data_IF_628545990775
#
_entry.id   IF_628545990775
#
_cell.length_a   1.000
_cell.length_b   1.000
_cell.length_c   1.000
_cell.angle_alpha   90.00
_cell.angle_beta   90.00
_cell.angle_gamma   90.00
#
_symmetry.space_group_name_H-M   'P 1'
#
loop_
_entity.id
_entity.type
_entity.pdbx_description
1 polymer ?
#
# COMPACT_ATOMS: atom_id res chain seq x y z
N UNK A 1 47.70 4.05 26.75
CA UNK A 1 46.82 3.10 25.94
C UNK A 1 45.47 3.32 25.45
N UNK A 2 44.76 3.22 24.55
CA UNK A 2 43.78 3.54 24.13
C UNK A 2 42.56 2.94 24.54
N UNK A 3 41.85 3.15 25.90
CA UNK A 3 40.79 2.68 26.63
C UNK A 3 39.72 1.93 26.04
N UNK A 4 39.04 2.32 24.61
CA UNK A 4 38.23 2.54 24.18
C UNK A 4 38.52 1.43 22.59
N UNK A 5 39.42 0.18 22.60
CA UNK A 5 39.50 -0.41 21.55
C UNK A 5 38.57 -1.46 20.88
N UNK A 6 37.11 -1.45 21.45
CA UNK A 6 36.31 -2.90 20.95
C UNK A 6 35.19 -1.88 20.45
N UNK A 7 34.90 -0.93 21.18
CA UNK A 7 33.78 -0.41 20.37
C UNK A 7 34.53 0.61 18.88
N UNK A 8 35.67 0.88 18.77
CA UNK A 8 35.71 1.48 17.32
C UNK A 8 35.95 0.50 16.41
N UNK A 9 36.11 -0.92 16.62
CA UNK A 9 36.12 -1.91 15.58
C UNK A 9 34.86 -2.18 15.29
N UNK A 10 33.87 -1.85 16.77
CA UNK A 10 32.28 -2.83 16.40
C UNK A 10 31.80 -1.66 15.10
N UNK A 11 32.00 0.04 15.49
CA UNK A 11 31.80 0.60 14.81
C UNK A 11 32.33 1.10 13.52
N UNK A 12 33.67 0.33 12.98
CA UNK A 12 34.71 0.57 11.79
C UNK A 12 33.74 -1.03 11.18
N UNK A 13 33.50 -2.02 11.49
CA UNK A 13 33.07 -3.41 11.01
C UNK A 13 31.35 -2.83 10.73
N UNK A 14 30.70 -2.75 11.53
CA UNK A 14 29.35 -1.71 11.26
C UNK A 14 29.54 -1.15 9.84
N UNK A 15 30.20 -0.23 10.18
CA UNK A 15 30.14 1.29 8.76
C UNK A 15 30.98 0.51 7.62
N UNK A 16 31.40 -0.76 7.38
CA UNK A 16 31.90 -1.10 6.34
C UNK A 16 30.90 -2.03 5.89
N UNK A 17 30.09 -2.59 6.48
CA UNK A 17 28.69 -2.98 6.29
C UNK A 17 27.70 -2.18 6.07
N UNK A 18 27.31 -1.20 6.26
CA UNK A 18 26.41 0.15 6.33
C UNK A 18 27.00 1.20 6.40
N UNK A 19 27.19 1.92 5.03
CA UNK A 19 28.37 3.31 4.81
C UNK A 19 27.74 4.18 5.42
N UNK A 20 25.87 4.53 5.44
CA UNK A 20 25.24 5.24 5.61
C UNK A 20 24.65 5.05 7.48
N UNK A 21 24.93 4.03 7.84
CA UNK A 21 24.28 4.09 9.44
C UNK A 21 25.22 5.45 9.96
N UNK A 22 24.07 6.09 10.87
CA UNK A 22 24.25 6.65 12.02
C UNK A 22 25.27 6.19 13.63
N UNK A 23 25.50 6.65 13.74
CA UNK A 23 26.54 6.21 15.06
C UNK A 23 26.54 7.54 15.97
N UNK A 24 25.98 7.11 17.24
CA UNK A 24 25.95 8.60 18.25
C UNK A 24 26.08 7.83 19.69
N UNK A 25 27.58 8.85 20.52
CA UNK A 25 27.70 8.57 21.52
C UNK A 25 27.22 9.55 22.36
N UNK A 26 26.26 8.90 23.54
CA UNK A 26 25.82 9.71 24.56
C UNK A 26 26.57 11.05 25.07
N UNK A 27 26.46 12.02 25.05
CA UNK A 27 26.83 13.23 25.16
C UNK A 27 26.52 13.40 27.20
N UNK A 28 27.22 13.32 27.63
CA UNK A 28 27.48 13.42 28.99
C UNK A 28 27.82 14.51 29.30
N UNK A 29 26.51 15.34 30.20
CA UNK A 29 26.61 16.53 30.52
C UNK A 29 26.64 16.81 32.14
N UNK A 30 26.65 15.54 32.81
CA UNK A 30 26.80 15.73 34.57
C UNK A 30 27.94 15.06 34.52
N UNK A 31 29.01 14.97 35.64
CA UNK A 31 29.94 14.29 35.55
C UNK A 31 29.96 12.74 36.26
N UNK A 32 28.75 12.45 36.75
CA UNK A 32 28.47 11.33 37.31
C UNK A 32 27.46 10.54 35.49
N UNK A 33 26.89 10.69 34.63
CA UNK A 33 26.92 10.16 33.20
C UNK A 33 27.97 9.42 32.87
N UNK A 34 27.40 7.75 32.29
CA UNK A 34 28.13 7.23 31.96
C UNK A 34 28.41 7.43 30.13
N UNK A 35 30.10 7.82 29.87
CA UNK A 35 30.13 8.13 28.45
C UNK A 35 30.05 6.87 27.69
N UNK A 36 29.99 5.59 28.56
CA UNK A 36 29.85 4.72 27.73
C UNK A 36 29.00 4.25 27.05
N UNK A 37 27.90 4.83 26.08
CA UNK A 37 26.69 4.03 25.51
C UNK A 37 26.75 4.74 23.97
N UNK A 38 26.00 4.04 23.26
CA UNK A 38 26.37 4.08 21.63
C UNK A 38 25.26 3.81 20.89
N UNK A 39 24.23 4.63 20.19
CA UNK A 39 23.56 4.39 19.48
C UNK A 39 23.45 4.33 17.91
N UNK A 40 23.42 3.27 17.30
CA UNK A 40 23.04 2.92 16.03
C UNK A 40 21.87 2.76 15.43
N UNK A 41 22.00 3.70 14.24
CA UNK A 41 20.42 3.79 13.62
C UNK A 41 20.59 3.47 11.83
N UNK A 42 19.68 3.50 10.89
CA UNK A 42 19.78 3.93 9.74
C UNK A 42 19.30 5.16 9.74
N UNK A 43 19.58 5.89 8.84
CA UNK A 43 18.81 7.02 8.72
C UNK A 43 17.46 7.23 8.00
N UNK A 44 17.23 6.04 7.89
CA UNK A 44 16.15 5.68 6.88
C UNK A 44 14.85 5.11 8.24
N UNK A 45 15.75 4.61 9.18
CA UNK A 45 14.68 4.44 10.51
C UNK A 45 14.91 4.89 11.78
N UNK A 46 15.28 6.54 11.72
CA UNK A 46 16.16 7.15 12.47
C UNK A 46 15.22 6.85 13.74
N UNK A 47 14.16 6.15 14.09
CA UNK A 47 13.17 5.80 15.19
C UNK A 47 13.45 4.31 15.70
N UNK A 48 13.99 3.45 14.77
CA UNK A 48 14.22 2.12 15.39
C UNK A 48 15.97 1.99 15.81
N UNK A 49 16.39 3.03 16.54
CA UNK A 49 17.64 2.68 17.25
C UNK A 49 18.14 1.50 17.97
N UNK A 50 19.13 0.89 17.73
CA UNK A 50 20.15 0.07 18.59
C UNK A 50 20.65 0.37 19.57
N UNK A 51 20.90 0.75 20.64
CA UNK A 51 21.81 1.38 21.92
C UNK A 51 22.78 -0.44 22.43
N UNK A 52 24.12 -0.16 22.47
CA UNK A 52 25.16 -0.57 23.17
C UNK A 52 25.79 0.19 24.39
N UNK A 53 26.28 -0.37 24.94
CA UNK A 53 26.84 -0.09 26.84
C UNK A 53 27.81 -0.60 27.67
N UNK A 54 28.44 -0.03 27.60
CA UNK A 54 29.73 -0.17 28.36
C UNK A 54 30.77 0.84 28.79
N UNK A 55 30.72 1.04 29.68
CA UNK A 55 31.56 2.38 30.47
C UNK A 55 33.09 2.48 30.20
N UNK A 56 33.41 1.21 30.25
CA UNK A 56 34.79 0.82 29.04
C UNK A 56 34.79 1.25 28.01
N UNK A 57 34.15 0.81 27.10
CA UNK A 57 34.29 0.88 25.69
C UNK A 57 34.49 -0.40 25.18
N UNK A 58 35.05 -1.73 26.15
CA UNK A 58 35.45 -3.13 25.85
C UNK A 58 34.25 -4.27 25.98
N UNK A 59 34.31 -5.05 25.19
CA UNK A 59 33.26 -6.45 25.54
C UNK A 59 33.74 -6.80 27.08
N UNK A 60 32.36 -7.12 27.86
CA UNK A 60 31.17 -7.39 27.35
C UNK A 60 30.11 -6.60 27.19
N UNK A 61 29.11 -6.06 26.31
CA UNK A 61 28.37 -5.18 25.71
C UNK A 61 27.14 -5.36 25.82
N UNK A 62 26.21 -4.42 26.57
CA UNK A 62 25.11 -4.50 26.96
C UNK A 62 24.35 -4.27 25.76
N UNK A 63 23.47 -4.85 25.12
CA UNK A 63 22.97 -4.11 23.84
C UNK A 63 21.65 -4.15 24.10
N UNK A 64 20.41 -2.87 23.90
CA UNK A 64 18.99 -2.55 24.60
C UNK A 64 18.36 -2.45 22.90
N UNK A 65 17.71 -2.80 22.35
CA UNK A 65 16.31 -1.82 21.50
C UNK A 65 15.41 -0.84 22.07
N UNK A 66 15.62 -0.18 22.35
CA UNK A 66 14.76 1.40 23.19
C UNK A 66 13.34 1.44 23.01
N UNK A 67 12.91 0.09 22.07
CA UNK A 67 11.09 0.16 22.31
C UNK A 67 10.80 -1.27 22.94
N UNK A 68 11.79 -1.68 23.34
CA UNK A 68 11.90 -3.36 23.48
C UNK A 68 12.52 -3.52 24.87
N UNK A 69 11.93 -4.44 25.31
CA UNK A 69 12.41 -4.91 27.06
C UNK A 69 13.47 -6.46 26.78
N UNK A 70 13.64 -6.47 25.39
CA UNK A 70 15.00 -6.94 24.82
C UNK A 70 16.21 -6.71 25.63
N UNK A 71 17.02 -7.54 26.64
CA UNK A 71 18.54 -7.55 26.77
C UNK A 71 19.39 -8.10 26.54
N UNK A 72 20.37 -8.03 25.41
CA UNK A 72 21.14 -9.30 25.56
C UNK A 72 22.64 -8.78 25.64
N UNK A 73 23.50 -9.56 26.36
CA UNK A 73 25.09 -9.47 26.26
C UNK A 73 25.73 -9.48 25.40
N UNK A 74 26.40 -9.53 24.99
CA UNK A 74 27.63 -9.53 24.24
C UNK A 74 29.24 -9.74 24.70
N UNK A 75 29.63 -11.07 24.48
CA UNK A 75 30.82 -11.17 25.13
C UNK A 75 32.50 -10.75 24.13
N UNK A 76 32.11 -10.96 22.88
CA UNK A 76 33.00 -10.34 22.16
C UNK A 76 32.40 -9.42 20.58
N UNK A 77 33.65 -8.57 20.36
CA UNK A 77 33.21 -7.70 19.26
C UNK A 77 32.37 -8.45 18.19
N UNK A 78 32.80 -9.56 17.24
CA UNK A 78 32.44 -10.47 16.61
C UNK A 78 30.80 -10.52 16.70
N UNK A 79 30.51 -10.51 17.98
CA UNK A 79 28.67 -11.09 18.46
C UNK A 79 27.98 -9.69 18.65
N UNK A 80 28.82 -8.89 18.75
CA UNK A 80 28.26 -7.62 19.19
C UNK A 80 27.73 -6.85 17.90
N UNK A 81 28.81 -7.22 16.63
CA UNK A 81 28.76 -6.58 15.51
C UNK A 81 27.50 -7.64 14.82
N UNK A 82 27.42 -8.97 14.85
CA UNK A 82 26.19 -9.75 14.48
C UNK A 82 25.08 -9.17 14.90
N UNK A 83 24.54 -8.96 16.41
CA UNK A 83 23.19 -8.58 16.95
C UNK A 83 22.95 -7.31 15.77
N UNK A 84 24.09 -6.03 15.97
CA UNK A 84 23.50 -4.91 15.21
C UNK A 84 23.43 -5.04 14.33
N UNK A 85 24.51 -5.75 13.15
CA UNK A 85 23.99 -5.96 11.83
C UNK A 85 22.54 -6.12 11.37
N UNK A 86 22.36 -8.02 11.85
CA UNK A 86 21.06 -8.08 12.40
C UNK A 86 19.64 -7.01 12.10
N UNK A 87 20.26 -6.59 12.93
CA UNK A 87 18.99 -5.29 13.69
C UNK A 87 19.12 -4.06 12.48
N UNK A 88 20.25 -3.45 11.91
CA UNK A 88 20.47 -2.98 10.88
C UNK A 88 19.86 -3.21 9.48
N UNK A 89 20.01 -4.27 9.34
CA UNK A 89 19.35 -4.83 7.90
C UNK A 89 17.83 -5.14 7.93
N UNK A 90 17.13 -5.37 9.09
CA UNK A 90 15.98 -5.52 9.53
C UNK A 90 15.33 -3.89 9.51
N UNK A 91 15.82 -3.16 9.84
CA UNK A 91 15.13 -1.65 10.03
C UNK A 91 15.68 -0.94 8.61
N UNK A 92 17.05 -1.28 7.89
CA UNK A 92 17.04 -0.97 6.52
C UNK A 92 15.96 -1.57 5.48
N UNK A 93 15.78 -2.99 5.76
CA UNK A 93 13.96 -3.46 5.20
C UNK A 93 13.25 -2.98 5.16
N UNK A 94 12.92 -2.72 6.61
CA UNK A 94 11.53 -2.07 7.13
C UNK A 94 11.24 -0.83 6.65
N UNK A 95 12.25 0.39 5.70
CA UNK A 95 12.23 1.45 5.23
C UNK A 95 12.06 1.34 3.65
N UNK A 96 12.13 0.14 2.61
CA UNK A 96 11.92 0.25 1.61
C UNK A 96 9.98 0.46 1.49
N UNK A 97 9.91 1.89 0.77
CA UNK A 97 8.17 1.92 0.94
C UNK A 97 7.42 1.00 0.16
N UNK A 98 6.35 0.23 0.95
CA UNK A 98 6.45 -0.91 0.71
C UNK A 98 4.46 -0.17 0.52
N UNK A 99 3.52 -0.38 -0.31
CA UNK A 99 2.15 -0.12 -0.21
C UNK A 99 1.63 -1.43 -0.63
N UNK A 100 -0.05 -1.76 -0.33
CA UNK A 100 -0.83 -2.40 -1.01
C UNK A 100 -1.65 -1.33 -1.71
N UNK A 101 -1.42 -1.87 -2.86
CA UNK A 101 -2.86 -1.20 -3.78
C UNK A 101 -3.97 -2.53 -4.14
N UNK A 102 -5.29 -1.92 -4.27
CA UNK A 102 -6.16 -2.14 -4.61
C UNK A 102 -6.85 -2.41 -6.06
N UNK A 103 -6.64 -3.66 -6.79
CA UNK A 103 -6.36 -3.50 -8.13
C UNK A 103 -7.71 -4.59 -8.65
N UNK A 104 -8.71 -3.59 -8.87
CA UNK A 104 -9.86 -4.64 -9.54
C UNK A 104 -9.62 -5.65 -11.14
N UNK A 105 -8.70 -4.72 -11.47
CA UNK A 105 -8.85 -4.78 -13.38
C UNK A 105 -9.34 -4.03 -14.06
N UNK A 106 -10.02 -2.93 -13.48
CA UNK A 106 -10.60 -2.04 -14.02
C UNK A 106 -9.79 -0.24 -14.01
N UNK A 107 -10.34 0.47 -15.18
CA UNK A 107 -9.32 1.30 -15.87
C UNK A 107 -8.58 2.33 -14.33
N UNK A 108 -9.57 2.41 -13.53
CA UNK A 108 -9.06 3.78 -12.30
C UNK A 108 -7.93 2.75 -11.63
N UNK A 109 -8.17 1.43 -10.96
CA UNK A 109 -7.57 0.97 -10.15
C UNK A 109 -5.96 0.72 -11.12
N UNK A 110 -6.16 0.27 -12.68
CA UNK A 110 -4.89 0.60 -13.21
C UNK A 110 -4.22 1.84 -13.29
N UNK A 111 -4.44 2.91 -13.87
CA UNK A 111 -3.94 4.13 -13.30
C UNK A 111 -3.28 4.13 -11.94
N UNK A 112 -4.29 3.70 -10.66
CA UNK A 112 -4.27 3.56 -9.26
C UNK A 112 -2.89 3.06 -9.20
N UNK A 113 -2.73 1.82 -9.54
CA UNK A 113 -1.64 0.63 -9.78
C UNK A 113 -0.22 1.76 -10.39
N UNK A 114 -0.46 2.34 -11.56
CA UNK A 114 0.59 2.92 -11.95
C UNK A 114 1.30 4.08 -11.24
N UNK A 115 0.29 4.64 -10.65
CA UNK A 115 0.71 6.02 -9.60
C UNK A 115 1.64 5.20 -8.04
N UNK A 116 0.87 4.07 -7.87
CA UNK A 116 1.57 3.24 -6.26
C UNK A 116 3.00 2.63 -6.49
N UNK A 117 2.81 2.43 -8.21
CA UNK A 117 4.36 1.95 -8.77
C UNK A 117 5.28 2.54 -8.92
N UNK A 118 5.07 3.91 -9.25
CA UNK A 118 5.71 5.18 -8.99
C UNK A 118 6.32 5.95 -7.89
N UNK A 119 5.39 5.80 -7.17
CA UNK A 119 5.80 6.29 -5.90
C UNK A 119 6.46 5.55 -4.84
N UNK A 120 6.32 4.45 -5.19
CA UNK A 120 6.99 3.19 -3.69
C UNK A 120 7.52 2.36 -4.26
N UNK A 121 8.78 1.83 -3.95
CA UNK A 121 10.23 0.80 -4.12
C UNK A 121 9.02 -0.53 -4.71
N UNK A 122 8.03 -0.73 -3.38
CA UNK A 122 7.23 -1.66 -4.11
C UNK A 122 6.21 -2.18 -3.70
N UNK A 123 4.79 -2.65 -4.66
CA UNK A 123 3.49 -2.64 -4.28
C UNK A 123 2.92 -4.18 -4.15
N UNK A 124 2.42 -4.52 -3.02
CA UNK A 124 1.23 -5.41 -3.53
C UNK A 124 0.38 -5.49 -3.85
N UNK A 125 -0.31 -6.00 -4.88
CA UNK A 125 -1.52 -5.70 -5.33
C UNK A 125 -2.97 -6.92 -4.52
N UNK A 126 -3.83 -6.28 -3.88
CA UNK A 126 -4.94 -6.59 -3.52
C UNK A 126 -5.88 -6.97 -4.54
N UNK A 127 -6.79 -7.98 -4.96
CA UNK A 127 -7.86 -8.48 -5.58
C UNK A 127 -8.73 -8.65 -4.80
N UNK A 128 -10.06 -8.35 -4.73
CA UNK A 128 -10.96 -8.48 -3.99
C UNK A 128 -12.39 -8.86 -5.15
N UNK A 129 -12.58 -10.12 -5.34
CA UNK A 129 -13.69 -10.37 -5.40
C UNK A 129 -15.08 -10.71 -4.75
N UNK A 130 -16.54 -10.63 -5.30
CA UNK A 130 -17.39 -10.48 -4.41
C UNK A 130 -18.67 -11.08 -4.41
N UNK A 131 -18.25 -11.46 -5.83
CA UNK A 131 -19.76 -13.11 -6.86
C UNK A 131 -19.91 -11.08 -7.79
N UNK A 132 -19.54 -10.91 -8.25
CA UNK A 132 -19.87 -9.61 -9.26
C UNK A 132 -20.04 -10.51 -10.56
N UNK A 133 -20.98 -9.97 -11.54
CA UNK A 133 -20.99 -10.79 -12.76
C UNK A 133 -20.24 -11.17 -13.66
N UNK A 134 -18.77 -10.41 -13.84
CA UNK A 134 -17.86 -10.43 -14.74
C UNK A 134 -16.19 -10.16 -14.24
N UNK A 135 -16.65 -11.22 -12.80
CA UNK A 135 -15.67 -11.53 -11.98
C UNK A 135 -14.29 -12.17 -12.85
N UNK A 136 -14.49 -13.10 -13.85
CA UNK A 136 -13.86 -13.93 -14.52
C UNK A 136 -12.26 -13.46 -15.35
N UNK A 137 -13.16 -12.25 -15.79
CA UNK A 137 -12.60 -11.36 -17.17
C UNK A 137 -11.94 -9.90 -15.76
N UNK A 138 -12.82 -9.62 -15.06
CA UNK A 138 -11.86 -8.68 -14.12
C UNK A 138 -10.84 -9.39 -13.47
N UNK A 139 -11.05 -10.87 -12.73
CA UNK A 139 -9.65 -11.31 -12.35
C UNK A 139 -8.27 -11.67 -13.58
N UNK A 140 -8.70 -12.21 -14.76
CA UNK A 140 -7.83 -12.01 -15.71
C UNK A 140 -7.33 -10.89 -15.97
N UNK A 141 -7.97 -9.06 -15.67
CA UNK A 141 -7.24 -7.76 -16.00
C UNK A 141 -6.29 -7.76 -14.85
N UNK A 142 -7.11 -8.36 -13.85
CA UNK A 142 -6.07 -8.23 -12.52
C UNK A 142 -4.56 -8.63 -12.85
N UNK A 143 -4.78 -10.03 -12.99
CA UNK A 143 -3.48 -10.97 -13.30
C UNK A 143 -2.52 -9.80 -14.30
N UNK A 144 -3.00 -9.57 -15.30
CA UNK A 144 -1.93 -9.16 -16.49
C UNK A 144 -1.55 -7.60 -16.19
N UNK A 145 -2.57 -7.13 -15.06
CA UNK A 145 -1.79 -5.50 -14.67
C UNK A 145 -0.85 -6.04 -13.46
N UNK A 146 -1.14 -7.12 -12.72
CA UNK A 146 0.02 -7.43 -11.55
C UNK A 146 1.33 -7.98 -12.35
N UNK A 147 1.30 -8.95 -13.78
CA UNK A 147 2.38 -9.35 -14.15
C UNK A 147 3.07 -8.21 -14.55
N UNK A 148 2.20 -6.98 -15.35
CA UNK A 148 2.83 -6.15 -16.19
C UNK A 148 3.60 -4.59 -15.16
N UNK A 149 3.29 -5.18 -13.63
CA UNK A 149 3.97 -3.93 -12.68
C UNK A 149 5.24 -4.92 -12.00
N UNK A 150 5.32 -6.39 -12.15
CA UNK A 150 5.93 -7.40 -11.41
C UNK A 150 5.61 -7.23 -9.77
N UNK A 151 4.50 -6.90 -9.13
CA UNK A 151 3.82 -6.68 -8.32
C UNK A 151 4.57 -7.70 -7.49
N UNK A 152 5.00 -7.02 -5.92
CA UNK A 152 5.90 -7.75 -5.26
C UNK A 152 4.94 -8.68 -4.47
N UNK A 153 3.57 -8.58 -3.79
CA UNK A 153 2.84 -9.82 -3.54
C UNK A 153 2.06 -9.35 -4.17
N UNK A 154 0.83 -10.65 -4.43
CA UNK A 154 -0.45 -10.43 -4.47
C UNK A 154 -1.04 -11.41 -3.89
N UNK A 155 -2.13 -10.76 -3.46
CA UNK A 155 -3.12 -11.08 -2.56
C UNK A 155 -5.03 -11.27 -3.35
N UNK A 156 -5.21 -12.62 -3.69
CA UNK A 156 -6.48 -12.68 -4.17
C UNK A 156 -7.71 -13.01 -3.01
N UNK A 157 -8.71 -12.15 -3.17
CA UNK A 157 -9.83 -12.71 -2.04
C UNK A 157 -11.13 -12.79 -1.98
N UNK A 158 -11.72 -13.62 -1.77
CA UNK A 158 -13.29 -13.24 -2.02
C UNK A 158 -13.86 -13.04 -0.97
N UNK A 159 -15.04 -11.96 -0.95
CA UNK A 159 -16.17 -11.34 -0.10
C UNK A 159 -17.45 -11.63 -0.51
N UNK A 160 -17.85 -13.26 -0.70
CA UNK A 160 -18.88 -13.48 -1.39
C UNK A 160 -20.03 -13.48 -0.72
N UNK A 161 -20.04 -13.47 0.40
CA UNK A 161 -21.24 -13.06 1.61
C UNK A 161 -21.76 -11.77 1.16
N UNK A 162 -21.06 -10.80 0.15
CA UNK A 162 -22.31 -9.48 0.40
C UNK A 162 -22.94 -9.73 -1.01
N UNK A 163 -22.58 -10.69 -1.87
CA UNK A 163 -23.74 -11.75 -2.95
C UNK A 163 -24.50 -11.98 -2.00
N UNK A 164 -24.52 -13.07 -0.65
CA UNK A 164 -25.16 -13.61 0.06
C UNK A 164 -26.26 -12.41 0.85
N UNK A 165 -25.98 -11.45 1.18
CA UNK A 165 -26.35 -10.14 1.31
C UNK A 165 -27.37 -9.27 0.70
N UNK A 166 -27.16 -9.37 -0.95
CA UNK A 166 -27.59 -8.92 -1.88
C UNK A 166 -27.86 -7.82 -1.98
N UNK A 167 -28.99 -6.69 -2.86
CA UNK A 167 -29.29 -5.82 -3.01
C UNK A 167 -28.92 -4.91 -4.00
N UNK A 168 -27.90 -5.23 -4.92
CA UNK A 168 -27.40 -4.44 -5.86
C UNK A 168 -27.35 -4.89 -7.31
N UNK A 169 -27.45 -4.78 -8.35
CA UNK A 169 -27.75 -5.12 -9.77
C UNK A 169 -26.11 -5.70 -9.93
N UNK A 170 -25.07 -5.72 -9.49
CA UNK A 170 -23.62 -6.28 -9.61
C UNK A 170 -23.57 -7.77 -8.88
N UNK A 171 -24.45 -7.69 -7.38
CA UNK A 171 -24.65 -9.26 -6.84
C UNK A 171 -25.82 -9.68 -6.60
N UNK A 172 -27.34 -9.35 -7.25
CA UNK A 172 -28.46 -10.05 -7.27
C UNK A 172 -28.50 -9.94 -8.96
N UNK A 173 -28.60 -11.14 -9.37
CA UNK A 173 -29.25 -12.03 -11.00
C UNK A 173 -30.39 -11.36 -11.39
N UNK A 174 -31.36 -10.93 -10.20
CA UNK A 174 -33.10 -10.71 -10.20
C UNK A 174 -33.12 -9.56 -10.42
N UNK A 175 -31.80 -8.23 -10.32
CA UNK A 175 -31.84 -6.95 -10.61
C UNK A 175 -30.99 -6.72 -11.91
N UNK A 176 -32.03 -6.51 -12.65
CA UNK A 176 -30.88 -6.05 -14.43
C UNK A 176 -30.39 -4.59 -13.88
N UNK A 177 -28.74 -4.90 -14.72
CA UNK A 177 -27.82 -3.85 -15.02
C UNK A 177 -28.50 -2.99 -16.13
N UNK A 178 -29.00 -1.90 -15.35
CA UNK A 178 -29.54 -0.42 -16.06
C UNK A 178 -29.06 -0.09 -17.13
N UNK A 179 -29.40 0.39 -18.29
CA UNK A 179 -28.69 1.25 -19.60
C UNK A 179 -28.16 2.18 -18.64
N UNK A 180 -26.79 3.01 -19.22
CA UNK A 180 -26.62 3.68 -19.08
C UNK A 180 -27.36 5.72 -18.71
N UNK A 181 -27.62 6.04 -17.51
CA UNK A 181 -27.72 7.02 -17.10
C UNK A 181 -26.86 8.55 -16.55
N UNK A 182 -26.21 8.54 -17.24
CA UNK A 182 -25.20 9.72 -16.58
C UNK A 182 -25.77 11.02 -15.68
N UNK A 183 -26.82 11.26 -16.49
CA UNK A 183 -27.60 12.84 -15.69
C UNK A 183 -28.50 12.05 -14.55
N UNK A 184 -28.48 10.88 -14.13
CA UNK A 184 -29.05 10.70 -12.86
C UNK A 184 -28.33 10.80 -11.86
N UNK A 185 -29.24 11.82 -10.39
CA UNK A 185 -28.34 11.64 -9.02
C UNK A 185 -28.97 10.93 -8.37
N UNK A 186 -29.93 9.83 -8.61
CA UNK A 186 -30.11 8.53 -7.42
C UNK A 186 -28.86 7.95 -7.16
N UNK A 187 -28.76 7.00 -6.27
CA UNK A 187 -27.70 6.24 -6.48
C UNK A 187 -27.57 4.63 -7.23
N UNK A 188 -27.01 4.37 -8.21
CA UNK A 188 -27.49 3.45 -8.85
C UNK A 188 -27.25 2.07 -8.58
N UNK A 189 -28.45 1.24 -9.16
CA UNK A 189 -28.55 -0.17 -8.70
C UNK A 189 -27.46 -0.61 -8.95
N UNK A 190 -26.35 -0.69 -9.21
CA UNK A 190 -24.62 -1.34 -8.98
C UNK A 190 -23.98 -0.94 -8.05
N UNK A 191 -24.49 -0.09 -7.21
CA UNK A 191 -23.94 0.70 -6.04
C UNK A 191 -24.11 -1.11 -4.77
N UNK A 192 -22.95 -1.53 -4.37
CA UNK A 192 -22.84 -2.67 -3.33
C UNK A 192 -23.00 -1.71 -1.96
N UNK A 193 -23.49 -2.06 -1.27
CA UNK A 193 -23.47 -0.97 -0.08
C UNK A 193 -22.68 -1.35 1.13
N UNK A 194 -21.84 -0.56 1.30
CA UNK A 194 -20.59 -0.13 2.06
C UNK A 194 -19.88 -1.52 1.93
N UNK A 195 -19.42 -1.41 0.17
CA UNK A 195 -18.23 -2.83 0.10
C UNK A 195 -17.18 -2.38 0.14
N UNK A 196 -16.55 -0.69 -0.06
CA UNK A 196 -15.76 -0.59 0.28
C UNK A 196 -15.00 -0.62 1.57
N UNK A 197 -15.66 -0.12 2.63
CA UNK A 197 -15.36 -0.54 3.64
C UNK A 197 -14.33 -2.03 4.28
N UNK A 198 -14.99 -2.62 4.15
CA UNK A 198 -14.85 -4.33 4.20
C UNK A 198 -13.94 -4.32 2.74
N UNK A 199 -13.26 -3.97 1.68
CA UNK A 199 -12.17 -3.83 1.25
C UNK A 199 -10.63 -2.80 1.91
N UNK A 200 -11.20 -2.00 2.52
CA UNK A 200 -9.71 -1.24 3.52
C UNK A 200 -9.82 -1.92 4.41
N UNK A 201 -10.83 -2.89 5.04
CA UNK A 201 -10.52 -3.53 6.58
C UNK A 201 -9.64 -4.51 5.89
N UNK A 202 -9.40 -5.40 5.01
CA UNK A 202 -8.96 -6.92 4.44
C UNK A 202 -7.44 -6.01 4.03
N UNK A 203 -7.40 -4.45 3.47
CA UNK A 203 -6.22 -3.87 2.97
C UNK A 203 -5.17 -3.74 3.81
N UNK A 204 -5.90 -3.17 5.12
CA UNK A 204 -5.66 -2.68 6.39
C UNK A 204 -4.63 -3.87 7.33
N UNK A 205 -5.52 -5.38 7.30
CA UNK A 205 -5.21 -6.39 8.14
C UNK A 205 -3.89 -7.06 7.40
N UNK A 206 -4.29 -6.64 6.07
CA UNK A 206 -2.86 -7.14 5.25
C UNK A 206 -1.56 -6.32 5.14
N UNK A 207 -1.81 -4.71 4.69
CA UNK A 207 -0.79 -3.68 4.65
C UNK A 207 0.28 -3.71 6.19
N UNK A 208 -0.77 -4.38 7.77
CA UNK A 208 0.20 -4.31 8.96
C UNK A 208 0.78 -5.59 8.97
N UNK A 209 0.20 -6.27 8.70
CA UNK A 209 1.48 -8.09 7.92
C UNK A 209 2.42 -7.95 7.55
N UNK A 210 2.57 -7.59 6.74
CA UNK A 210 3.70 -6.99 5.53
C UNK A 210 4.56 -6.45 5.70
N UNK A 211 3.81 -4.98 6.67
CA UNK A 211 5.01 -3.47 6.74
C UNK A 211 4.63 -2.59 5.84
N UNK A 212 3.50 -2.77 5.28
CA UNK A 212 3.29 -1.71 4.29
C UNK A 212 2.30 -0.36 5.01
N UNK A 213 3.17 1.01 4.39
CA UNK A 213 2.81 1.80 5.33
C UNK A 213 2.04 3.17 4.43
N UNK A 214 1.52 2.47 3.16
CA UNK A 214 0.35 3.14 2.59
C UNK A 214 -0.64 2.24 1.53
N UNK A 215 -2.16 2.23 1.50
CA UNK A 215 -3.20 1.72 0.99
C UNK A 215 -3.42 2.41 -0.04
N UNK A 216 -3.13 2.05 -1.21
CA UNK A 216 -3.95 3.12 -2.60
C UNK A 216 -5.16 2.50 -3.22
N UNK A 217 -6.31 3.17 -3.16
CA UNK A 217 -7.59 2.75 -3.45
C UNK A 217 -8.25 3.58 -4.73
N UNK A 218 -8.32 3.29 -6.17
CA UNK A 218 -8.86 4.03 -7.19
C UNK A 218 -10.02 4.48 -7.15
N UNK A 219 -10.32 4.91 -6.23
CA UNK A 219 -11.76 5.61 -5.94
C UNK A 219 -12.48 6.99 -6.77
N UNK A 220 -12.77 7.12 -7.28
CA UNK A 220 -13.34 8.80 -8.07
C UNK A 220 -14.60 9.15 -7.84
N UNK A 221 -14.71 10.36 -7.14
CA UNK A 221 -15.90 10.96 -6.64
C UNK A 221 -17.23 11.29 -7.36
N UNK A 222 -16.52 11.85 -8.16
CA UNK A 222 -17.65 12.25 -9.74
C UNK A 222 -18.46 10.80 -10.09
N UNK A 223 -17.92 10.07 -10.75
CA UNK A 223 -18.57 9.25 -11.35
C UNK A 223 -19.13 8.20 -9.81
N UNK A 224 -19.32 8.41 -8.78
CA UNK A 224 -20.12 7.90 -7.68
C UNK A 224 -21.19 8.67 -6.91
N UNK A 225 -21.32 9.62 -8.31
CA UNK A 225 -23.16 10.09 -7.93
C UNK A 225 -23.87 9.52 -7.27
N UNK A 226 -24.01 9.48 -5.61
CA UNK A 226 -24.80 8.81 -4.87
C UNK A 226 -23.98 7.50 -3.74
N UNK A 227 -22.78 6.92 -4.42
CA UNK A 227 -22.23 5.84 -2.94
C UNK A 227 -21.66 7.12 -2.15
N UNK A 228 -21.84 6.44 -0.83
CA UNK A 228 -21.47 7.64 0.34
C UNK A 228 -19.97 7.08 0.60
N UNK A 229 -19.58 5.89 0.46
CA UNK A 229 -18.62 4.99 0.79
C UNK A 229 -17.59 5.27 -0.74
N UNK A 230 -17.52 6.95 -1.55
CA UNK A 230 -16.62 6.98 -2.31
C UNK A 230 -16.09 8.73 -2.00
N UNK A 231 -16.53 9.09 -0.78
CA UNK A 231 -16.24 10.27 -0.45
C UNK A 231 -14.65 11.06 -0.32
N UNK A 232 -14.52 11.49 0.00
CA UNK A 232 -13.79 12.12 0.84
C UNK A 232 -13.57 12.00 2.20
N UNK A 233 -14.77 12.54 2.53
CA UNK A 233 -15.27 12.18 4.06
C UNK A 233 -14.88 10.80 5.23
N UNK A 234 -15.57 9.77 3.88
CA UNK A 234 -15.82 8.29 4.41
C UNK A 234 -13.75 7.77 4.63
N UNK A 235 -12.85 8.05 3.39
CA UNK A 235 -11.63 7.81 3.58
C UNK A 235 -11.07 8.62 4.70
N UNK A 236 -11.38 9.66 5.11
CA UNK A 236 -10.86 10.37 6.22
C UNK A 236 -11.24 9.69 7.50
N UNK A 237 -12.58 9.59 7.77
CA UNK A 237 -13.19 8.49 8.67
C UNK A 237 -12.67 7.47 9.36
N UNK A 238 -12.48 6.57 7.46
CA UNK A 238 -11.61 5.11 7.35
C UNK A 238 -10.06 5.40 8.33
N UNK A 239 -9.10 6.13 7.83
CA UNK A 239 -8.27 6.81 8.42
C UNK A 239 -8.18 6.50 10.02
N UNK A 240 -8.80 7.41 10.25
CA UNK A 240 -9.28 7.57 12.36
C UNK A 240 -9.04 5.94 12.74
N UNK A 241 -9.70 4.89 11.51
CA UNK A 241 -10.33 3.77 12.58
C UNK A 241 -9.52 2.82 12.21
N UNK A 242 -7.94 3.13 11.20
CA UNK A 242 -6.73 2.00 10.83
C UNK A 242 -5.91 3.10 12.17
N UNK A 243 -5.76 3.98 12.29
CA UNK A 243 -4.65 4.34 12.99
C UNK A 243 -5.33 4.56 14.97
N UNK A 244 -6.40 3.97 14.60
CA UNK A 244 -6.83 3.01 16.21
C UNK A 244 -6.71 1.95 16.63
N UNK A 245 -7.21 1.45 15.40
CA UNK A 245 -7.16 -0.62 15.66
C UNK A 245 -5.78 -0.98 15.12
N UNK A 246 -5.27 -0.28 14.64
CA UNK A 246 -3.43 -1.50 14.54
C UNK A 246 -3.16 -1.03 15.49
N UNK A 247 -1.85 -1.54 15.70
CA UNK A 247 -0.77 -1.70 16.51
C UNK A 247 -0.22 -0.66 16.84
N UNK A 248 0.44 0.36 18.21
CA UNK A 248 0.74 1.38 18.29
C UNK A 248 2.24 2.08 17.37
N UNK A 249 2.79 0.98 17.15
CA UNK A 249 3.83 1.46 16.01
C UNK A 249 3.35 1.18 14.39
N UNK A 250 2.02 0.87 13.93
CA UNK A 250 1.84 0.87 12.79
C UNK A 250 1.50 2.51 11.86
N UNK A 251 1.95 2.63 11.04
CA UNK A 251 1.72 3.66 10.22
C UNK A 251 0.70 3.80 8.90
N UNK A 252 0.09 3.55 8.99
CA UNK A 252 -0.27 3.36 7.49
C UNK A 252 -1.37 4.30 7.23
N UNK A 253 -0.84 4.79 5.72
CA UNK A 253 -1.59 5.65 5.43
C UNK A 253 -2.88 5.68 4.07
N UNK A 254 -3.84 6.23 4.15
CA UNK A 254 -4.93 5.71 2.83
C UNK A 254 -4.38 6.82 1.84
N UNK A 255 -4.24 6.04 0.66
CA UNK A 255 -4.47 7.35 -0.38
C UNK A 255 -5.76 7.17 -2.05
N UNK A 256 -5.93 8.25 -2.05
CA UNK A 256 -6.87 8.20 -3.03
C UNK A 256 -6.71 8.90 -4.08
N UNK A 257 -5.66 8.90 -5.09
CA UNK A 257 -4.91 9.58 -5.72
C UNK A 257 -5.44 10.47 -6.61
N UNK A 258 -6.85 9.24 -7.13
CA UNK A 258 -7.41 9.87 -8.16
C UNK A 258 -9.45 10.70 -7.97
N UNK A 259 -9.19 10.62 -6.82
CA UNK A 259 -10.35 10.68 -6.30
C UNK A 259 -10.99 12.30 -6.74
N UNK A 260 -10.14 13.39 -7.08
CA UNK A 260 -11.07 14.83 -7.51
C UNK A 260 -10.79 14.94 -9.22
N UNK A 261 -10.32 13.26 -9.59
CA UNK A 261 -9.96 13.77 -11.31
C UNK A 261 -10.96 13.36 -11.69
N UNK A 262 -11.53 13.55 -13.11
CA UNK A 262 -12.43 13.16 -14.15
C UNK A 262 -12.04 12.29 -14.80
N UNK A 263 -12.89 11.11 -15.24
CA UNK A 263 -12.56 10.38 -16.38
C UNK A 263 -11.50 10.72 -17.38
N UNK A 264 -11.56 11.68 -18.01
CA UNK A 264 -11.17 12.43 -18.99
C UNK A 264 -9.31 12.22 -18.22
N UNK A 265 -9.30 13.02 -17.41
CA UNK A 265 -8.34 13.26 -16.16
C UNK A 265 -7.03 12.39 -16.09
N UNK A 266 -8.25 10.96 -15.59
CA UNK A 266 -7.89 9.53 -15.48
C UNK A 266 -7.03 9.17 -16.68
N UNK A 267 -7.96 9.12 -17.86
CA UNK A 267 -7.34 8.58 -18.87
C UNK A 267 -5.85 9.05 -19.23
N UNK A 268 -6.08 10.74 -19.36
CA UNK A 268 -4.58 11.38 -19.39
C UNK A 268 -3.41 11.22 -18.65
N UNK A 269 -3.73 10.75 -17.00
CA UNK A 269 -2.56 10.32 -16.03
C UNK A 269 -1.93 8.79 -16.85
N UNK A 270 -3.37 8.40 -16.99
CA UNK A 270 -2.96 6.42 -17.40
C UNK A 270 -1.83 6.56 -18.49
N UNK A 271 -2.10 8.02 -19.66
CA UNK A 271 -1.41 7.41 -20.62
C UNK A 271 0.26 8.64 -19.98
N UNK A 272 0.13 9.79 -19.07
CA UNK A 272 1.45 9.93 -18.72
C UNK A 272 2.40 9.19 -18.39
N UNK A 273 1.73 8.20 -17.15
CA UNK A 273 1.88 7.33 -16.65
C UNK A 273 2.30 5.98 -17.13
N UNK A 274 2.27 5.93 -18.49
CA UNK A 274 2.44 4.54 -19.56
C UNK A 274 1.38 3.66 -18.68
N UNK A 275 0.67 3.86 -17.87
CA UNK A 275 -0.29 2.80 -17.66
C UNK A 275 -0.40 1.88 -18.38
N UNK A 276 -0.79 0.42 -18.04
CA UNK A 276 -1.15 -0.87 -19.08
C UNK A 276 -2.64 -0.53 -19.87
N UNK A 277 -3.27 0.23 -20.25
CA UNK A 277 -4.90 0.60 -19.98
C UNK A 277 -4.98 -0.24 -20.89
N UNK A 278 -4.58 -0.94 -21.88
CA UNK A 278 -5.26 -2.02 -23.06
C UNK A 278 -5.35 -3.39 -22.60
N UNK A 279 -5.15 -3.74 -20.80
CA UNK A 279 -4.99 -4.90 -20.17
C UNK A 279 -6.19 -4.58 -19.33
N UNK A 280 -6.89 -3.51 -19.07
CA UNK A 280 -7.86 -3.33 -18.12
C UNK A 280 -9.10 -3.74 -18.40
N UNK A 281 -9.97 -3.60 -17.61
CA UNK A 281 -11.50 -4.22 -17.71
C UNK A 281 -12.69 -3.56 -17.16
N UNK A 282 -13.57 -2.70 -17.90
CA UNK A 282 -14.72 -2.29 -17.47
C UNK A 282 -16.05 -2.23 -17.35
N UNK A 283 -16.22 -3.72 -18.30
CA UNK A 283 -17.52 -3.78 -18.36
C UNK A 283 -18.43 -4.71 -17.42
N UNK A 284 -19.50 -4.43 -17.35
CA UNK A 284 -20.62 -5.28 -16.45
C UNK A 284 -21.49 -6.26 -16.73
N UNK A 285 -21.44 -6.58 -17.99
CA UNK A 285 -22.14 -7.26 -18.86
C UNK A 285 -21.75 -8.62 -19.92
N UNK A 286 -20.19 -8.40 -19.88
CA UNK A 286 -19.53 -9.16 -20.97
C UNK A 286 -18.30 -9.35 -20.37
N UNK A 287 -17.83 -10.55 -21.24
CA UNK A 287 -16.11 -11.18 -20.60
C UNK A 287 -15.30 -11.40 -21.88
N UNK A 288 -15.74 -10.87 -23.01
CA UNK A 288 -15.19 -11.22 -24.33
C UNK A 288 -15.05 -9.77 -24.94
N UNK A 289 -15.71 -9.25 -24.91
CA UNK A 289 -15.82 -7.85 -25.67
C UNK A 289 -16.39 -7.00 -25.04
N UNK A 290 -16.15 -5.53 -24.52
CA UNK A 290 -16.83 -4.70 -24.03
C UNK A 290 -18.32 -4.47 -25.04
N UNK A 291 -19.66 -4.27 -23.99
CA UNK A 291 -20.32 -3.97 -24.15
C UNK A 291 -21.17 -2.63 -24.93
N UNK A 292 -20.27 -1.48 -24.66
CA UNK A 292 -20.24 -0.71 -25.52
C UNK A 292 -21.42 0.58 -24.53
N UNK A 293 -22.67 -0.08 -23.61
CA UNK A 293 -24.09 0.69 -23.41
C UNK A 293 -23.78 0.51 -22.22
N UNK A 294 -23.53 -0.71 -20.94
CA UNK A 294 -23.62 -0.20 -19.56
C UNK A 294 -22.57 1.12 -18.95
N UNK A 295 -23.66 1.58 -17.86
CA UNK A 295 -22.87 3.10 -17.11
C UNK A 295 -21.30 2.85 -17.40
N UNK A 296 -20.34 1.67 -16.98
CA UNK A 296 -19.32 1.68 -16.57
C UNK A 296 -18.27 1.86 -18.31
N UNK A 297 -19.00 1.29 -19.22
CA UNK A 297 -18.52 1.14 -20.59
C UNK A 297 -18.94 2.73 -21.08
N UNK A 298 -20.07 3.27 -21.07
CA UNK A 298 -20.53 4.48 -21.22
C UNK A 298 -19.37 6.05 -20.72
N UNK A 299 -19.45 5.65 -19.40
CA UNK A 299 -18.10 6.33 -18.68
C UNK A 299 -16.44 6.13 -19.31
N UNK A 300 -16.41 4.78 -19.70
CA UNK A 300 -14.72 4.69 -20.06
C UNK A 300 -14.75 5.71 -21.25
N UNK A 301 -15.71 4.86 -22.46
CA UNK A 301 -15.58 5.80 -23.55
C UNK A 301 -15.72 6.94 -23.67
N UNK A 302 -16.26 7.48 -22.49
CA UNK A 302 -16.52 9.47 -22.29
C UNK A 302 -15.27 9.97 -22.06
N UNK A 303 -14.31 8.91 -21.18
CA UNK A 303 -13.05 9.23 -21.11
C UNK A 303 -12.00 9.60 -21.30
N UNK A 304 -12.22 8.62 -22.65
CA UNK A 304 -11.14 8.65 -23.73
C UNK A 304 -11.43 9.52 -24.57
N UNK A 305 -12.79 9.81 -24.85
CA UNK A 305 -13.09 10.45 -26.02
C UNK A 305 -12.84 12.28 -25.19
N UNK A 306 -13.59 12.47 -24.12
CA UNK A 306 -13.03 13.65 -23.79
C UNK A 306 -11.55 13.84 -23.19
N UNK A 307 -10.60 13.11 -23.86
CA UNK A 307 -9.23 13.26 -23.23
C UNK A 307 -8.41 13.65 -24.69
N UNK A 308 -9.05 13.08 -25.76
CA UNK A 308 -9.10 12.87 -27.24
C UNK A 308 -8.36 12.02 -27.65
N UNK A 309 -8.28 10.73 -26.73
CA UNK A 309 -7.65 9.20 -26.82
C UNK A 309 -8.82 8.27 -27.66
N UNK A 310 -8.43 7.41 -28.36
CA UNK A 310 -8.98 5.90 -28.23
C UNK A 310 -8.84 5.26 -27.25
N UNK A 311 -9.67 4.15 -26.84
CA UNK A 311 -10.01 3.33 -25.79
C UNK A 311 -9.16 2.21 -26.82
N UNK A 312 -7.84 1.53 -25.81
CA UNK A 312 -7.48 0.35 -26.48
C UNK A 312 -8.13 -0.96 -26.33
N UNK A 313 -9.36 -0.98 -25.93
CA UNK A 313 -9.71 -2.05 -25.58
C UNK A 313 -11.09 -2.49 -26.71
N UNK A 314 -11.58 -3.99 -27.07
CA UNK A 314 -12.61 -4.09 -27.96
C UNK A 314 -13.79 -4.13 -27.08
N UNK A 315 -14.65 -3.48 -28.46
CA UNK A 315 -16.22 -3.08 -28.52
C UNK A 315 -17.15 -3.96 -28.91
N UNK A 316 -18.25 -4.83 -28.63
CA UNK A 316 -18.97 -5.51 -29.30
C UNK A 316 -19.42 -4.88 -30.70
N UNK A 317 -19.37 -3.46 -30.87
CA UNK A 317 -20.14 -2.56 -31.95
C UNK A 317 -19.33 -1.46 -32.76
#
# INVERSE_FOLDING_TARGET
MDKRRDIRKVIDLVKDRFPAVHVEQFRVTHPSDDDGIWYFAMPSAERDEIQIENSAGECPFLIERIRDTDRRLSDTVEQTVAILVDHLETASNNNVPLAVCLVSGGMDSCVTAAIASRENTQVAFLHISYGQRTEAREREAFNLIASHYNAYRVLDVSIEYLAKIGGSSLTDEKIAVTEADLESTEIPTSYVPFRNANMLSIATSWAEVIGASTIYIGAVAEDSSGYPDCRPDFYAAFQQTINTGTKPDTNIEIRTPIIELSKAEIVKKGIELNAPLHLSWSCYRSEDLACGTCDSCALRLRGFERAGEKDPIGYRN
#
